data_IF_369088716596
#
_entry.id   IF_369088716596
#
_cell.length_a   1.000
_cell.length_b   1.000
_cell.length_c   1.000
_cell.angle_alpha   90.00
_cell.angle_beta   90.00
_cell.angle_gamma   90.00
#
_symmetry.space_group_name_H-M   'P 1'
#
loop_
_entity.id
_entity.type
_entity.pdbx_description
1 polymer ?
#
# COMPACT_ATOMS: atom_id res chain seq x y z
N UNK A 1 9.60 -21.41 -13.03
CA UNK A 1 9.45 -19.99 -13.23
C UNK A 1 10.67 -19.44 -13.78
N UNK A 2 11.03 -18.13 -13.85
CA UNK A 2 11.52 -17.26 -14.14
C UNK A 2 12.26 -16.18 -12.69
N UNK A 3 12.13 -16.58 -11.93
CA UNK A 3 12.52 -16.00 -10.64
C UNK A 3 13.76 -15.37 -10.40
N UNK A 4 14.70 -16.61 -11.12
CA UNK A 4 16.20 -16.79 -11.02
C UNK A 4 16.25 -15.17 -11.62
N UNK A 5 15.83 -14.46 -12.74
CA UNK A 5 16.28 -13.29 -13.62
C UNK A 5 15.38 -12.23 -12.54
N UNK A 6 14.97 -12.13 -11.29
CA UNK A 6 14.61 -11.33 -11.10
C UNK A 6 15.47 -11.05 -9.15
N UNK A 7 15.46 -9.65 -9.47
CA UNK A 7 16.36 -9.26 -8.72
C UNK A 7 15.47 -8.70 -7.28
N UNK A 8 15.10 -9.52 -6.45
CA UNK A 8 14.11 -9.13 -5.44
C UNK A 8 14.11 -8.40 -4.68
N UNK A 9 15.21 -7.54 -4.56
CA UNK A 9 15.05 -6.17 -4.05
C UNK A 9 14.90 -5.01 -4.65
N UNK A 10 14.95 -5.02 -6.22
CA UNK A 10 14.75 -4.55 -7.80
C UNK A 10 14.16 -4.96 -8.52
N UNK A 11 12.67 -5.25 -8.49
CA UNK A 11 12.31 -6.52 -9.48
C UNK A 11 11.41 -5.33 -10.51
N UNK A 12 11.31 -4.09 -10.34
CA UNK A 12 11.45 -3.23 -11.20
C UNK A 12 12.53 -2.76 -12.41
N UNK A 13 13.30 -3.02 -11.93
CA UNK A 13 14.63 -2.61 -12.64
C UNK A 13 14.71 -3.83 -14.04
N UNK A 14 14.70 -5.28 -13.27
CA UNK A 14 15.05 -6.71 -13.52
C UNK A 14 13.85 -6.86 -14.85
N UNK A 15 12.43 -6.18 -14.94
CA UNK A 15 11.16 -6.65 -15.60
C UNK A 15 11.09 -5.60 -16.85
N UNK A 16 11.59 -4.11 -16.45
CA UNK A 16 12.07 -3.25 -17.27
C UNK A 16 12.83 -3.98 -18.21
N UNK A 17 14.46 -4.15 -17.78
CA UNK A 17 15.68 -4.69 -18.59
C UNK A 17 14.60 -5.45 -19.53
N UNK A 18 13.99 -6.59 -18.61
CA UNK A 18 13.29 -7.77 -19.36
C UNK A 18 12.64 -7.53 -20.78
N UNK A 19 11.97 -6.62 -20.47
CA UNK A 19 11.02 -6.26 -21.37
C UNK A 19 11.58 -4.86 -22.76
N UNK A 20 12.87 -5.30 -22.91
CA UNK A 20 13.54 -4.79 -24.12
C UNK A 20 13.54 -5.52 -25.33
N UNK A 21 13.61 -6.81 -24.77
CA UNK A 21 13.64 -7.73 -26.00
C UNK A 21 12.13 -8.03 -26.76
N UNK A 22 10.96 -8.88 -25.63
CA UNK A 22 9.67 -9.11 -25.89
C UNK A 22 8.93 -7.59 -26.66
N UNK A 23 9.51 -6.66 -26.03
CA UNK A 23 8.63 -5.24 -26.18
C UNK A 23 7.38 -4.95 -24.40
N UNK A 24 6.56 -4.21 -24.31
CA UNK A 24 6.19 -3.39 -23.55
C UNK A 24 5.17 -4.16 -22.94
N UNK A 25 4.96 -5.31 -23.31
CA UNK A 25 3.56 -6.27 -23.12
C UNK A 25 4.20 -7.68 -23.25
N UNK A 26 4.27 -8.63 -22.03
CA UNK A 26 4.96 -9.67 -22.22
C UNK A 26 4.71 -10.22 -20.78
N UNK A 27 4.26 -12.02 -21.13
CA UNK A 27 3.97 -12.91 -20.15
C UNK A 27 5.17 -13.30 -19.28
N UNK A 28 5.33 -13.42 -18.15
CA UNK A 28 6.38 -13.15 -16.89
C UNK A 28 5.95 -15.06 -16.25
N UNK A 29 6.61 -16.42 -15.97
CA UNK A 29 6.38 -16.65 -15.68
C UNK A 29 6.95 -16.87 -14.13
N UNK A 30 6.48 -16.05 -13.34
CA UNK A 30 6.59 -15.61 -11.52
C UNK A 30 6.03 -17.17 -10.47
N UNK A 31 7.37 -17.72 -10.27
CA UNK A 31 7.24 -18.70 -10.00
C UNK A 31 6.19 -20.16 -10.35
N UNK A 32 5.21 -20.48 -9.22
CA UNK A 32 3.99 -21.42 -10.37
C UNK A 32 3.06 -20.53 -11.00
N UNK A 33 3.34 -19.36 -10.85
CA UNK A 33 2.14 -18.26 -11.89
C UNK A 33 2.28 -17.91 -12.89
N UNK A 34 1.45 -17.29 -13.84
CA UNK A 34 2.17 -16.69 -14.91
C UNK A 34 1.53 -15.09 -14.95
N UNK A 35 2.20 -13.96 -14.93
CA UNK A 35 1.99 -12.81 -15.14
C UNK A 35 2.16 -12.70 -16.63
N UNK A 36 0.89 -11.42 -16.05
CA UNK A 36 1.08 -10.56 -17.85
C UNK A 36 1.85 -9.07 -17.18
N UNK A 37 3.13 -8.95 -17.71
CA UNK A 37 3.78 -7.28 -17.30
C UNK A 37 3.70 -6.42 -18.67
N UNK A 38 3.01 -5.15 -18.01
CA UNK A 38 3.04 -4.16 -18.38
C UNK A 38 4.33 -2.79 -18.24
N UNK A 39 4.61 -2.79 -19.08
CA UNK A 39 5.96 -1.34 -19.17
C UNK A 39 5.75 -0.58 -20.17
N UNK A 40 6.16 0.86 -19.23
CA UNK A 40 5.79 1.93 -20.41
C UNK A 40 4.83 2.65 -20.24
N UNK A 41 4.31 3.97 -20.65
CA UNK A 41 3.32 4.57 -19.86
C UNK A 41 1.82 3.74 -21.18
N UNK A 42 2.52 3.85 -22.29
CA UNK A 42 1.23 3.67 -23.39
C UNK A 42 0.82 2.22 -22.85
N UNK A 43 1.66 1.25 -22.30
CA UNK A 43 0.95 0.34 -22.42
C UNK A 43 0.12 -0.04 -21.19
N UNK A 44 0.63 0.61 -19.90
CA UNK A 44 -0.19 0.83 -19.27
C UNK A 44 -1.20 1.44 -19.10
N UNK A 45 -1.80 2.56 -20.12
CA UNK A 45 -3.02 3.71 -20.08
C UNK A 45 -3.49 2.79 -20.88
N UNK A 46 -3.27 2.19 -22.05
CA UNK A 46 -4.64 1.56 -22.74
C UNK A 46 -5.11 0.31 -22.20
N UNK A 47 -4.24 -0.16 -21.76
CA UNK A 47 -4.73 -1.46 -20.61
C UNK A 47 -5.76 -1.16 -19.23
N UNK A 48 -5.47 0.05 -18.70
CA UNK A 48 -5.94 0.71 -17.54
C UNK A 48 -6.74 1.38 -17.26
N UNK A 49 -7.01 2.02 -18.33
CA UNK A 49 -7.47 3.28 -19.05
C UNK A 49 -8.94 2.73 -20.26
N UNK A 50 -8.24 2.26 -20.79
CA UNK A 50 -9.36 1.97 -22.31
C UNK A 50 -9.91 0.44 -22.11
N UNK A 51 -9.32 -0.37 -21.27
CA UNK A 51 -9.85 -1.87 -20.91
C UNK A 51 -10.23 -2.00 -19.30
N UNK A 52 -10.39 -1.00 -19.11
CA UNK A 52 -10.41 -1.27 -17.38
C UNK A 52 -10.91 -2.00 -16.77
N UNK A 53 -12.34 -2.43 -16.99
CA UNK A 53 -13.23 -3.38 -16.31
C UNK A 53 -12.62 -4.92 -16.24
N UNK A 54 -11.84 -5.24 -17.92
CA UNK A 54 -11.25 -6.44 -17.93
C UNK A 54 -10.18 -6.49 -16.91
N UNK A 55 -9.27 -5.45 -16.68
CA UNK A 55 -8.22 -5.23 -15.68
C UNK A 55 -8.73 -5.03 -14.11
N UNK A 56 -10.17 -4.89 -14.16
CA UNK A 56 -11.25 -4.39 -12.66
C UNK A 56 -10.89 -4.98 -11.66
N UNK A 57 -10.55 -6.31 -12.12
CA UNK A 57 -9.72 -7.62 -10.83
C UNK A 57 -8.74 -7.17 -9.98
N UNK A 58 -8.60 -7.88 -8.73
CA UNK A 58 -7.89 -8.04 -7.92
C UNK A 58 -7.33 -9.45 -7.65
N UNK A 59 -6.60 -9.94 -8.42
CA UNK A 59 -6.08 -11.53 -8.00
C UNK A 59 -5.15 -11.12 -6.04
N UNK A 60 -6.08 -12.67 -5.42
CA UNK A 60 -5.86 -12.40 -4.22
C UNK A 60 -4.07 -12.93 -3.87
N UNK A 61 -3.77 -11.75 -3.33
CA UNK A 61 -1.88 -11.68 -2.75
C UNK A 61 -2.09 -12.61 -1.71
N UNK A 62 -1.42 -13.74 -1.26
CA UNK A 62 -1.75 -14.63 -0.34
C UNK A 62 -1.55 -13.85 1.29
N UNK A 63 -1.05 -13.52 1.22
CA UNK A 63 -0.76 -12.38 2.55
C UNK A 63 -1.70 -11.65 2.91
N UNK A 64 -2.68 -11.22 1.84
CA UNK A 64 -3.69 -10.33 2.43
C UNK A 64 -4.92 -10.97 2.51
N UNK A 65 -5.11 -12.29 1.85
CA UNK A 65 -5.69 -13.34 1.84
C UNK A 65 -6.30 -13.70 3.69
N UNK A 66 -5.12 -13.89 3.69
CA UNK A 66 -4.96 -14.77 4.90
C UNK A 66 -5.01 -14.07 6.04
N UNK A 67 -5.19 -12.59 6.00
CA UNK A 67 -5.68 -11.25 7.21
C UNK A 67 -7.01 -10.95 7.20
N UNK A 68 -7.18 -10.62 5.55
CA UNK A 68 -8.39 -10.19 5.82
C UNK A 68 -9.82 -11.10 4.54
N UNK A 69 -9.08 -12.72 4.35
CA UNK A 69 -9.92 -13.27 3.89
C UNK A 69 -10.80 -12.92 3.08
N UNK A 70 -10.21 -12.41 2.04
CA UNK A 70 -10.61 -11.99 0.43
C UNK A 70 -12.09 -10.58 0.67
N UNK A 71 -11.52 -9.92 1.92
CA UNK A 71 -12.42 -9.11 2.35
C UNK A 71 -11.71 -7.68 2.00
N UNK A 72 -12.58 -6.48 2.67
CA UNK A 72 -11.91 -5.63 2.27
C UNK A 72 -11.65 -4.46 0.72
N UNK A 73 -11.72 -2.77 0.93
CA UNK A 73 -11.90 -2.21 -0.46
C UNK A 73 -10.64 -2.49 -1.08
N UNK A 74 -9.56 -2.40 -0.86
CA UNK A 74 -8.26 -3.15 -1.72
C UNK A 74 -8.00 -4.36 -2.19
N UNK A 75 -8.40 -5.45 -1.30
CA UNK A 75 -8.32 -6.72 -1.96
C UNK A 75 -9.32 -7.70 -2.19
N UNK A 76 -10.64 -7.14 -2.11
CA UNK A 76 -12.18 -7.63 -2.69
C UNK A 76 -12.00 -7.85 -3.93
N UNK A 77 -12.85 -8.62 -4.78
CA UNK A 77 -12.79 -8.36 -5.79
C UNK A 77 -14.77 -8.41 -5.95
N UNK A 78 -14.59 -8.57 -7.50
CA UNK A 78 -16.20 -8.30 -8.44
C UNK A 78 -17.29 -7.69 -7.73
N UNK A 79 -18.29 -8.09 -7.54
CA UNK A 79 -19.55 -7.85 -6.27
C UNK A 79 -19.34 -7.03 -5.32
N UNK A 80 -18.46 -7.70 -4.76
CA UNK A 80 -17.46 -7.04 -2.70
C UNK A 80 -16.96 -6.11 -3.17
N UNK A 81 -16.37 -5.75 -4.05
CA UNK A 81 -15.43 -4.77 -4.78
C UNK A 81 -16.19 -3.76 -4.99
N UNK A 82 -17.18 -3.86 -5.49
CA UNK A 82 -17.91 -2.78 -6.24
C UNK A 82 -18.82 -2.13 -4.68
N UNK A 83 -19.54 -2.95 -3.76
CA UNK A 83 -20.58 -2.33 -3.16
C UNK A 83 -19.40 -1.86 -2.15
N UNK A 84 -18.55 -2.57 -1.69
CA UNK A 84 -17.60 -2.16 -0.53
C UNK A 84 -16.84 -0.59 -0.81
N UNK A 85 -16.48 -0.10 -2.49
CA UNK A 85 -15.75 0.80 -2.94
C UNK A 85 -17.06 1.51 -2.89
N UNK A 86 -18.02 1.60 -3.61
CA UNK A 86 -19.27 2.32 -3.61
C UNK A 86 -19.62 3.21 -1.77
N UNK A 87 -19.58 1.85 -0.95
CA UNK A 87 -19.90 2.23 0.42
C UNK A 87 -19.29 3.22 1.15
N UNK A 88 -17.63 2.70 1.17
CA UNK A 88 -16.67 3.47 1.32
C UNK A 88 -16.38 5.03 0.99
N UNK A 89 -16.66 5.14 -0.30
CA UNK A 89 -16.79 6.51 -0.58
C UNK A 89 -17.79 7.55 -0.58
N UNK A 90 -18.76 6.82 -0.48
CA UNK A 90 -20.10 7.37 0.16
C UNK A 90 -19.93 8.00 1.54
N UNK A 91 -19.15 6.90 2.28
CA UNK A 91 -19.13 7.63 3.76
C UNK A 91 -18.18 8.23 3.78
N UNK A 92 -17.20 8.17 3.21
CA UNK A 92 -16.08 9.33 3.44
C UNK A 92 -16.65 10.54 3.16
N UNK A 93 -17.31 10.63 1.86
CA UNK A 93 -18.07 11.60 1.29
C UNK A 93 -18.76 12.72 2.35
N UNK A 94 -19.68 11.54 3.35
CA UNK A 94 -21.08 12.52 4.01
C UNK A 94 -20.18 12.54 5.73
N UNK A 95 -18.38 11.85 5.78
CA UNK A 95 -17.44 12.43 6.79
C UNK A 95 -17.18 14.18 5.84
N UNK A 96 -17.14 14.47 4.98
CA UNK A 96 -16.96 15.59 4.43
C UNK A 96 -15.34 15.31 4.11
N UNK A 97 -14.92 14.11 3.88
CA UNK A 97 -13.44 13.59 3.74
C UNK A 97 -12.73 14.64 2.42
N UNK A 98 -12.00 15.22 2.33
CA UNK A 98 -11.41 16.05 1.15
C UNK A 98 -12.04 17.53 1.26
N UNK A 99 -13.03 17.86 1.82
CA UNK A 99 -13.17 19.57 2.10
C UNK A 99 -12.96 19.65 3.21
N UNK A 100 -14.17 20.34 4.19
CA UNK A 100 -13.96 20.89 5.66
C UNK A 100 -13.10 20.10 7.14
N UNK A 101 -13.49 18.77 7.12
CA UNK A 101 -13.44 17.87 7.88
C UNK A 101 -11.80 17.61 7.57
N UNK A 102 -11.36 17.39 6.90
CA UNK A 102 -10.09 16.31 6.06
C UNK A 102 -9.06 17.66 6.37
N UNK A 103 -9.65 18.90 5.83
CA UNK A 103 -8.06 20.07 5.82
C UNK A 103 -8.40 20.30 7.38
N UNK A 104 -9.94 20.31 8.13
CA UNK A 104 -9.02 20.74 9.37
C UNK A 104 -8.43 20.06 10.56
N UNK A 105 -8.48 18.59 10.29
CA UNK A 105 -7.93 17.23 10.50
C UNK A 105 -6.34 17.86 10.63
N UNK A 106 -5.71 18.14 8.90
CA UNK A 106 -4.90 17.98 8.13
C UNK A 106 -3.78 19.19 9.07
N UNK A 107 -4.37 20.62 9.50
CA UNK A 107 -3.94 21.64 10.10
C UNK A 107 -3.40 21.47 11.24
N UNK A 108 -4.51 20.60 12.32
CA UNK A 108 -4.65 20.35 13.35
C UNK A 108 -3.21 19.41 13.67
N UNK A 109 -3.19 18.22 12.81
CA UNK A 109 -1.70 17.20 13.00
C UNK A 109 -0.60 17.74 12.75
N UNK A 110 -0.74 19.12 11.39
CA UNK A 110 0.65 19.62 11.31
C UNK A 110 1.04 20.70 12.34
N UNK A 111 0.08 21.28 13.23
CA UNK A 111 0.73 21.56 14.36
C UNK A 111 1.31 21.01 15.60
N UNK A 112 1.06 20.11 15.75
CA UNK A 112 1.32 19.39 16.34
C UNK A 112 2.89 18.27 15.98
N UNK A 113 2.95 18.23 14.74
CA UNK A 113 4.46 17.75 13.90
C UNK A 113 5.01 19.19 13.77
N UNK A 114 4.89 20.03 13.67
CA UNK A 114 5.67 21.12 14.05
C UNK A 114 6.21 21.50 15.46
N UNK A 115 5.80 21.29 16.52
CA UNK A 115 5.81 20.92 17.43
C UNK A 115 6.79 20.21 18.19
N UNK A 116 6.45 19.32 18.11
CA UNK A 116 7.48 17.97 17.87
C UNK A 116 8.63 18.34 17.41
N UNK A 117 9.05 18.56 16.23
CA UNK A 117 10.26 19.15 15.36
C UNK A 117 11.02 20.13 15.83
N UNK A 118 10.12 20.74 16.43
CA UNK A 118 10.87 22.06 17.24
C UNK A 118 11.71 21.43 18.66
N UNK A 119 11.12 21.04 19.38
CA UNK A 119 11.36 19.85 20.62
C UNK A 119 12.74 18.91 20.56
N UNK A 120 13.04 18.75 19.08
CA UNK A 120 14.45 18.12 18.75
C UNK A 120 15.35 18.79 18.81
N UNK A 121 15.48 20.37 19.11
CA UNK A 121 16.26 21.20 18.46
C UNK A 121 17.42 20.78 17.96
N UNK A 122 17.31 20.65 16.53
CA UNK A 122 18.39 20.27 15.63
C UNK A 122 18.83 19.17 15.40
N UNK A 123 18.78 18.00 16.94
CA UNK A 123 19.01 16.95 16.93
C UNK A 123 18.25 16.18 15.63
N UNK A 124 19.28 15.21 15.40
CA UNK A 124 19.12 13.69 14.02
C UNK A 124 17.68 13.14 15.05
N UNK A 125 16.75 12.91 14.16
CA UNK A 125 15.93 11.66 14.60
C UNK A 125 15.27 10.93 13.54
N UNK A 126 14.47 10.09 13.78
CA UNK A 126 14.44 8.86 12.47
C UNK A 126 13.28 9.35 11.67
N UNK A 127 13.34 9.25 10.24
CA UNK A 127 12.65 10.10 9.49
C UNK A 127 11.27 9.35 9.33
N UNK A 128 10.87 8.13 9.87
CA UNK A 128 9.75 7.18 10.08
C UNK A 128 8.44 7.87 10.73
N UNK A 129 9.18 8.85 11.60
CA UNK A 129 8.33 9.30 12.90
C UNK A 129 7.45 10.52 12.16
N UNK A 130 7.83 10.90 10.88
CA UNK A 130 6.83 11.31 9.70
C UNK A 130 5.46 10.76 9.41
N UNK A 131 5.76 9.69 9.28
CA UNK A 131 4.48 8.66 8.60
C UNK A 131 3.54 8.72 9.67
N UNK A 132 3.92 9.09 11.23
CA UNK A 132 2.82 9.06 12.19
C UNK A 132 1.40 10.11 12.27
N UNK A 133 1.94 11.55 11.77
CA UNK A 133 0.88 12.50 11.31
C UNK A 133 -0.07 11.73 10.30
N UNK A 134 0.06 11.19 8.87
CA UNK A 134 -0.46 10.64 8.53
C UNK A 134 -1.89 9.64 8.98
N UNK A 135 -1.34 8.79 9.46
CA UNK A 135 -1.83 7.62 10.94
C UNK A 135 -2.63 8.56 11.56
N UNK A 136 -1.81 9.83 12.28
CA UNK A 136 -3.39 10.34 13.32
C UNK A 136 -4.24 10.93 12.74
N UNK A 137 -4.04 11.63 11.83
CA UNK A 137 -5.23 11.70 10.68
C UNK A 137 -6.03 11.07 10.09
N UNK A 138 -5.88 10.11 9.80
CA UNK A 138 -6.85 8.96 9.76
C UNK A 138 -7.34 7.91 11.22
N UNK A 139 -6.28 8.27 11.97
CA UNK A 139 -7.57 7.83 13.19
C UNK A 139 -8.35 9.01 13.86
N UNK A 140 -7.92 10.32 14.02
CA UNK A 140 -9.06 11.19 13.61
C UNK A 140 -10.31 11.50 13.35
N UNK A 141 -10.39 11.33 12.00
CA UNK A 141 -11.23 10.76 10.88
C UNK A 141 -12.04 9.48 11.77
N UNK A 142 -11.42 8.43 11.68
CA UNK A 142 -12.48 7.08 11.64
C UNK A 142 -12.34 6.87 13.00
N UNK A 143 -12.29 7.22 13.91
CA UNK A 143 -12.67 7.21 16.07
C UNK A 143 -12.51 8.39 16.65
N UNK A 144 -12.48 9.47 15.89
CA UNK A 144 -12.77 10.71 16.81
C UNK A 144 -11.46 11.45 17.29
N UNK A 145 -10.63 10.38 17.46
CA UNK A 145 -9.36 10.96 18.00
C UNK A 145 -8.25 10.66 17.65
N UNK A 146 -7.17 11.02 17.91
CA UNK A 146 -5.72 10.83 18.02
C UNK A 146 -4.84 10.52 18.82
N UNK A 147 -3.82 9.69 18.93
CA UNK A 147 -3.11 8.90 19.46
C UNK A 147 -1.85 10.48 19.99
N UNK A 148 -1.14 10.33 21.02
CA UNK A 148 0.23 11.03 21.38
C UNK A 148 1.71 10.53 20.34
N UNK A 149 2.50 11.03 20.31
CA UNK A 149 3.33 10.53 19.46
C UNK A 149 4.33 9.92 20.17
N UNK A 150 4.11 9.93 21.19
CA UNK A 150 5.04 9.45 22.92
C UNK A 150 4.21 7.83 22.66
N UNK A 151 2.85 8.09 23.02
CA UNK A 151 2.12 6.88 23.27
C UNK A 151 2.62 5.80 22.89
N UNK A 152 3.27 4.41 23.76
CA UNK A 152 3.68 3.22 23.25
C UNK A 152 2.40 1.95 22.45
N UNK A 153 1.45 2.59 22.27
CA UNK A 153 0.23 1.37 21.84
C UNK A 153 0.46 2.08 20.02
N UNK A 154 0.51 3.37 19.69
CA UNK A 154 0.11 3.73 18.40
C UNK A 154 2.15 3.49 18.03
N UNK A 155 2.89 3.97 18.69
CA UNK A 155 4.26 3.57 18.47
C UNK A 155 4.53 1.83 18.17
N UNK A 156 3.84 1.33 18.61
CA UNK A 156 3.54 -0.72 18.35
C UNK A 156 3.13 -0.81 17.37
N UNK A 157 1.23 -0.23 17.25
CA UNK A 157 0.41 -0.20 16.32
C UNK A 157 1.12 0.38 14.81
N UNK A 158 2.08 1.47 14.83
CA UNK A 158 2.28 1.95 13.89
C UNK A 158 3.91 0.74 13.30
N UNK A 159 4.61 0.65 14.36
CA UNK A 159 5.65 0.17 13.95
C UNK A 159 5.62 -1.61 13.38
N UNK A 160 4.47 -2.23 13.98
CA UNK A 160 4.17 -3.37 13.85
C UNK A 160 3.39 -3.88 12.60
N UNK A 161 2.34 -3.34 12.55
CA UNK A 161 1.29 -3.43 11.42
C UNK A 161 1.72 -3.22 9.88
N UNK A 162 2.15 -2.36 9.75
CA UNK A 162 1.98 -2.26 8.06
C UNK A 162 3.59 -2.64 8.09
N UNK A 163 4.31 -2.25 8.52
CA UNK A 163 5.94 -2.84 8.20
C UNK A 163 6.59 -3.99 8.79
N UNK A 164 6.26 -4.76 10.01
CA UNK A 164 6.42 -5.85 10.15
C UNK A 164 5.68 -7.09 9.50
N UNK A 165 4.56 -6.70 9.34
CA UNK A 165 4.02 -7.98 8.31
C UNK A 165 4.62 -7.89 7.03
N UNK A 166 4.93 -6.91 5.81
CA UNK A 166 5.82 -6.63 4.93
C UNK A 166 6.88 -7.02 4.58
N UNK A 167 7.92 -6.65 5.92
CA UNK A 167 9.09 -7.15 6.16
C UNK A 167 9.42 -8.58 6.88
N UNK A 168 8.51 -9.06 7.45
CA UNK A 168 8.29 -10.46 8.15
C UNK A 168 8.38 -11.38 6.35
N UNK A 169 7.58 -10.88 5.95
CA UNK A 169 7.52 -11.85 4.49
C UNK A 169 8.86 -11.55 3.43
N UNK A 170 9.35 -10.64 3.43
CA UNK A 170 10.69 -10.04 2.95
C UNK A 170 12.12 -10.94 3.71
N UNK A 171 11.44 -11.31 4.71
CA UNK A 171 12.45 -12.75 5.57
C UNK A 171 11.61 -13.75 5.52
N UNK A 172 10.73 -13.98 5.64
CA UNK A 172 9.45 -15.35 5.95
C UNK A 172 10.24 -16.77 5.08
N UNK A 173 10.25 -18.13 5.43
CA UNK A 173 11.02 -19.05 4.83
C UNK A 173 9.93 -19.34 3.45
N UNK A 174 8.82 -18.86 3.30
CA UNK A 174 7.76 -18.54 1.86
C UNK A 174 8.76 -18.56 1.09
N UNK A 175 9.69 -17.47 0.47
CA UNK A 175 10.93 -16.96 0.03
C UNK A 175 11.83 -18.06 -0.32
N UNK A 176 12.42 -18.78 0.96
CA UNK A 176 13.07 -19.76 1.13
C UNK A 176 12.83 -21.17 0.37
N UNK A 177 11.58 -21.40 0.68
CA UNK A 177 11.17 -22.63 -0.03
C UNK A 177 11.24 -22.79 -1.46
N UNK A 178 11.29 -21.93 -1.98
CA UNK A 178 11.54 -21.76 -3.61
C UNK A 178 13.55 -21.94 -3.99
N UNK A 179 14.34 -22.21 -3.22
CA UNK A 179 15.60 -23.30 -2.93
C UNK A 179 15.73 -24.19 -2.56
N UNK A 180 14.37 -24.87 -3.04
CA UNK A 180 14.85 -26.77 -3.57
C UNK A 180 13.51 -27.05 -4.50
#
# INVERSE_FOLDING_TARGET
GNLHLLDIRRQDKSLMKISEKPGPVFTFPLGFQKVVVLTGYKAVKDALLNTGDMFADRPPVPIFYHVQHGKAVFFSSQELWKTTRWFTIAAMSDLDMGKHLGEERMLEELRFLIELIKSIKGRPFQLWFLNMAPSNITFAILFGRRFDYEDPTFLTQSLLEGMARVSFFKNTPVIKLLKY
#
